data_IF_128245341558
#
_entry.id   IF_128245341558
#
_cell.length_a   1.000
_cell.length_b   1.000
_cell.length_c   1.000
_cell.angle_alpha   90.00
_cell.angle_beta   90.00
_cell.angle_gamma   90.00
#
_symmetry.space_group_name_H-M   'P 1'
#
loop_
_entity.id
_entity.type
_entity.pdbx_description
1 polymer ?
#
# COMPACT_ATOMS: atom_id res chain seq x y z
N UNK A 1 -1.87 21.28 -5.00
CA UNK A 1 -0.08 20.80 -5.23
C UNK A 1 0.57 20.28 -3.67
N UNK A 2 2.10 19.81 -3.63
CA UNK A 2 1.97 19.48 -2.17
C UNK A 2 3.75 20.68 -1.71
N UNK A 3 3.95 20.79 -0.56
CA UNK A 3 5.24 21.48 -0.14
C UNK A 3 5.01 21.45 1.50
N UNK A 4 6.61 21.86 1.32
CA UNK A 4 7.12 21.78 2.83
C UNK A 4 7.79 23.12 3.56
N UNK A 5 7.32 23.71 4.88
CA UNK A 5 8.17 24.82 5.25
C UNK A 5 8.78 24.09 6.38
N UNK A 6 9.33 24.95 7.29
CA UNK A 6 10.23 24.15 8.61
C UNK A 6 10.12 25.52 9.33
N UNK A 7 9.48 25.18 10.69
CA UNK A 7 9.10 26.08 11.68
C UNK A 7 9.50 25.71 12.94
N UNK A 8 9.93 26.50 13.62
CA UNK A 8 10.37 26.10 15.09
C UNK A 8 9.35 26.95 16.26
N UNK A 9 8.26 26.45 16.66
CA UNK A 9 7.42 27.41 17.57
C UNK A 9 7.79 27.34 18.60
N UNK A 10 7.48 29.02 19.36
CA UNK A 10 7.67 28.86 21.11
C UNK A 10 5.78 28.50 20.94
N UNK A 11 6.35 28.36 22.34
CA UNK A 11 4.58 27.54 23.40
C UNK A 11 3.58 28.27 23.08
N UNK A 12 3.56 29.84 23.13
CA UNK A 12 2.60 30.96 22.95
C UNK A 12 1.76 31.11 21.34
N UNK A 13 2.41 30.29 20.47
CA UNK A 13 2.38 30.66 19.17
C UNK A 13 1.07 30.18 18.79
N UNK A 14 0.70 30.82 17.79
CA UNK A 14 -0.49 30.12 17.13
C UNK A 14 -0.67 30.92 15.54
N UNK A 15 -0.59 29.47 14.57
CA UNK A 15 -0.39 29.82 12.99
C UNK A 15 -1.34 29.63 12.39
N UNK A 16 -1.67 30.55 11.07
CA UNK A 16 -2.93 30.20 10.11
C UNK A 16 -1.83 30.34 8.98
N UNK A 17 -2.63 29.44 7.71
CA UNK A 17 -2.02 29.42 6.57
C UNK A 17 -3.11 30.42 5.80
N UNK A 18 -2.11 31.42 5.11
CA UNK A 18 -2.94 31.89 4.28
C UNK A 18 -2.56 31.52 2.82
N UNK A 19 -3.79 31.17 2.08
CA UNK A 19 -3.41 30.24 0.64
C UNK A 19 -4.68 30.97 -0.51
N UNK A 20 -4.26 30.90 -1.58
CA UNK A 20 -4.92 30.96 -2.99
C UNK A 20 -5.83 29.79 -3.45
N UNK A 21 -6.29 29.31 -3.96
CA UNK A 21 -6.91 28.97 -4.69
C UNK A 21 -6.82 28.98 -5.91
N UNK A 22 -7.32 28.23 -6.73
CA UNK A 22 -7.31 28.13 -8.66
C UNK A 22 -7.88 29.69 -9.16
N UNK A 23 -9.10 30.00 -8.50
CA UNK A 23 -9.80 31.27 -8.80
C UNK A 23 -9.28 32.24 -8.35
N UNK A 24 -7.74 32.44 -7.43
CA UNK A 24 -7.81 33.68 -6.85
C UNK A 24 -7.95 34.27 -5.41
N UNK A 25 -9.11 33.19 -4.86
CA UNK A 25 -9.79 33.55 -3.38
C UNK A 25 -8.92 33.39 -2.54
N UNK A 26 -8.82 34.14 -1.42
CA UNK A 26 -8.13 33.28 -0.47
C UNK A 26 -8.82 32.87 0.88
N UNK A 27 -7.90 31.74 1.01
CA UNK A 27 -8.99 31.23 2.29
C UNK A 27 -7.60 31.18 3.30
N UNK A 28 -8.38 31.06 4.89
CA UNK A 28 -7.47 31.15 5.77
C UNK A 28 -7.66 29.68 6.47
N UNK A 29 -6.72 29.21 6.84
CA UNK A 29 -6.95 27.32 7.64
C UNK A 29 -5.92 27.64 9.06
N UNK A 30 -6.66 27.86 10.07
CA UNK A 30 -6.17 27.54 11.46
C UNK A 30 -4.92 26.28 11.59
N UNK A 31 -3.89 26.02 11.94
CA UNK A 31 -2.68 25.37 12.25
C UNK A 31 -3.25 24.88 13.42
N UNK A 32 -3.18 23.19 14.17
CA UNK A 32 -3.34 22.90 15.22
C UNK A 32 -2.25 23.88 16.28
N UNK A 33 -2.84 23.51 17.66
CA UNK A 33 -1.98 24.64 18.48
C UNK A 33 -0.95 24.15 19.02
N UNK A 34 0.23 24.52 19.43
CA UNK A 34 1.83 23.73 19.76
C UNK A 34 1.37 23.60 21.00
N UNK A 35 2.06 22.06 21.33
CA UNK A 35 1.50 21.14 22.30
C UNK A 35 2.87 21.65 23.16
N UNK A 36 2.30 21.39 24.10
CA UNK A 36 3.77 21.87 25.22
C UNK A 36 4.73 20.71 26.24
N UNK A 37 4.15 19.18 25.21
CA UNK A 37 4.58 18.09 25.81
C UNK A 37 4.31 17.67 24.95
N UNK A 38 5.22 16.29 24.55
CA UNK A 38 5.53 15.20 23.52
C UNK A 38 6.72 15.32 22.91
N UNK A 39 7.03 14.87 21.67
CA UNK A 39 8.00 14.92 21.09
C UNK A 39 7.99 15.16 19.63
N UNK A 40 9.41 15.97 19.09
CA UNK A 40 9.22 16.19 17.86
C UNK A 40 10.16 14.94 16.65
N UNK A 41 9.63 14.54 16.10
CA UNK A 41 10.45 13.42 15.30
C UNK A 41 10.91 13.83 14.21
N UNK A 42 12.29 14.02 13.53
CA UNK A 42 12.76 14.47 12.02
C UNK A 42 13.19 13.44 11.49
N UNK A 43 13.13 13.37 9.82
CA UNK A 43 13.74 12.01 9.33
C UNK A 43 14.08 12.48 7.83
N UNK A 44 15.48 11.89 7.67
CA UNK A 44 16.05 12.64 6.40
C UNK A 44 16.71 11.26 5.53
N UNK A 45 16.40 11.44 4.41
CA UNK A 45 16.92 10.17 3.73
C UNK A 45 18.14 10.92 2.87
N UNK A 46 18.97 10.13 3.47
CA UNK A 46 20.84 10.33 2.73
C UNK A 46 21.39 9.12 2.78
N UNK A 47 21.62 8.92 1.32
CA UNK A 47 22.91 7.78 0.64
C UNK A 47 22.52 6.65 1.32
N UNK A 48 21.67 5.79 1.08
CA UNK A 48 21.54 4.45 1.78
C UNK A 48 21.08 4.73 3.23
N UNK A 49 21.36 5.32 3.88
CA UNK A 49 20.84 5.66 5.39
C UNK A 49 19.78 6.44 5.18
N UNK A 50 18.70 6.58 6.13
CA UNK A 50 17.64 7.08 6.97
C UNK A 50 17.98 7.73 8.35
N UNK A 51 18.15 8.93 8.69
CA UNK A 51 18.94 9.69 9.23
C UNK A 51 17.82 10.55 10.41
N UNK A 52 17.45 9.66 11.97
CA UNK A 52 16.31 10.38 12.76
C UNK A 52 16.70 10.84 13.77
N UNK A 53 16.40 12.50 14.51
CA UNK A 53 16.59 12.99 15.29
C UNK A 53 15.13 13.38 15.55
N UNK A 54 14.98 12.35 17.65
CA UNK A 54 14.14 13.04 18.17
C UNK A 54 13.91 13.87 19.06
N UNK A 55 13.41 14.58 19.73
CA UNK A 55 13.75 16.02 20.56
C UNK A 55 12.39 15.90 21.41
N UNK A 56 12.81 16.66 22.89
CA UNK A 56 11.86 16.93 23.81
C UNK A 56 11.38 17.96 24.20
N UNK A 57 10.72 18.94 24.68
CA UNK A 57 10.60 19.75 25.52
C UNK A 57 11.49 19.71 26.97
N UNK A 58 12.81 20.71 27.23
CA UNK A 58 13.60 20.76 27.82
C UNK A 58 13.19 20.66 29.38
N UNK A 59 12.23 21.18 29.64
CA UNK A 59 10.92 21.50 30.86
C UNK A 59 10.06 20.05 30.90
N UNK A 60 9.93 19.07 30.22
CA UNK A 60 9.52 18.17 30.26
C UNK A 60 9.99 16.78 31.18
N UNK A 61 9.50 16.65 31.85
CA UNK A 61 9.91 15.11 33.00
C UNK A 61 9.07 13.34 31.57
N UNK A 62 8.68 14.02 30.81
CA UNK A 62 8.28 12.70 30.28
C UNK A 62 8.97 12.52 29.09
N UNK A 63 9.05 11.10 28.46
CA UNK A 63 9.69 10.91 27.46
C UNK A 63 11.40 11.42 27.29
N UNK A 64 11.68 10.90 28.55
CA UNK A 64 13.17 11.21 29.08
C UNK A 64 13.82 10.08 27.87
N UNK A 65 12.92 8.78 28.08
CA UNK A 65 13.41 7.60 26.90
C UNK A 65 12.64 7.07 26.23
N UNK A 66 12.99 7.17 25.04
CA UNK A 66 11.83 6.03 23.82
C UNK A 66 12.45 5.14 23.10
N UNK A 67 11.27 4.61 22.42
CA UNK A 67 11.81 3.59 21.72
C UNK A 67 11.33 3.65 20.39
N UNK A 68 12.18 3.77 19.46
CA UNK A 68 11.69 4.34 18.05
C UNK A 68 11.98 2.34 17.60
N UNK A 69 11.07 2.53 16.86
CA UNK A 69 10.95 0.98 15.58
C UNK A 69 10.32 1.33 14.42
N UNK A 70 11.18 1.08 13.09
CA UNK A 70 10.68 0.89 11.74
C UNK A 70 10.06 0.02 11.61
N UNK A 71 9.17 -0.27 10.25
CA UNK A 71 8.46 -1.55 10.08
C UNK A 71 8.53 -0.82 8.68
N UNK A 72 8.91 -2.40 7.71
CA UNK A 72 8.73 -2.25 6.57
C UNK A 72 7.85 -3.75 6.01
N UNK A 73 6.85 -3.96 5.24
CA UNK A 73 6.30 -5.09 4.61
C UNK A 73 5.98 -5.77 5.75
N UNK A 74 5.52 -5.33 6.92
CA UNK A 74 5.06 -5.98 7.86
C UNK A 74 6.02 -6.72 8.61
N UNK A 75 7.11 -6.29 8.98
CA UNK A 75 8.29 -6.41 9.69
C UNK A 75 9.18 -5.45 10.35
N UNK A 76 9.67 -5.94 11.51
CA UNK A 76 10.12 -4.65 12.51
C UNK A 76 11.81 -4.88 11.52
N UNK A 77 12.30 -3.82 11.08
CA UNK A 77 13.60 -3.38 10.33
C UNK A 77 14.69 -2.81 10.93
N UNK A 78 13.76 -2.37 12.08
CA UNK A 78 14.86 -1.66 13.30
C UNK A 78 13.87 -1.07 14.37
N UNK A 79 15.26 -0.97 15.79
CA UNK A 79 14.40 -0.80 17.21
C UNK A 79 15.31 -0.65 18.09
N UNK A 80 15.50 0.70 18.60
CA UNK A 80 16.37 1.10 19.46
C UNK A 80 15.49 1.77 20.72
N UNK A 81 16.60 2.01 21.49
CA UNK A 81 15.99 3.08 22.37
C UNK A 81 16.82 4.25 22.28
N UNK A 82 16.39 5.27 22.62
CA UNK A 82 17.62 6.92 22.51
C UNK A 82 16.76 7.61 24.12
N UNK A 83 17.66 7.64 24.25
CA UNK A 83 18.06 8.16 25.76
C UNK A 83 18.48 9.84 25.40
N UNK A 84 17.13 10.91 26.02
CA UNK A 84 16.89 12.13 26.19
C UNK A 84 16.72 12.93 27.09
N UNK A 85 17.46 11.75 28.53
CA UNK A 85 17.60 12.13 30.08
C UNK A 85 18.42 13.68 29.56
N UNK A 86 19.71 13.03 29.12
CA UNK A 86 21.10 13.95 29.82
C UNK A 86 20.99 15.21 28.47
N UNK A 87 20.24 14.58 26.80
CA UNK A 87 20.50 15.79 25.97
C UNK A 87 18.85 15.71 25.34
N UNK A 88 18.13 16.66 25.80
CA UNK A 88 17.26 17.24 24.78
C UNK A 88 16.69 16.63 23.35
N UNK A 89 17.85 16.05 23.08
CA UNK A 89 18.14 15.87 21.42
C UNK A 89 18.57 14.98 20.83
N UNK A 90 18.31 13.77 20.28
CA UNK A 90 19.10 12.26 20.73
C UNK A 90 18.89 11.97 18.61
N UNK A 91 19.22 11.05 18.31
CA UNK A 91 19.04 10.62 17.02
C UNK A 91 19.89 9.27 16.62
N UNK A 92 19.80 8.50 15.55
CA UNK A 92 20.50 7.71 14.64
C UNK A 92 20.32 7.28 13.71
N UNK A 93 21.00 6.23 12.86
CA UNK A 93 20.70 6.05 11.34
C UNK A 93 20.38 4.95 11.25
N UNK A 94 19.20 4.44 10.56
CA UNK A 94 19.04 3.19 10.14
C UNK A 94 19.68 2.95 8.74
N UNK A 95 20.90 1.98 8.51
CA UNK A 95 21.04 1.32 7.27
C UNK A 95 19.87 1.12 6.25
N UNK A 96 20.13 1.57 5.06
CA UNK A 96 18.81 1.19 3.85
C UNK A 96 19.29 0.23 3.32
N UNK A 97 20.56 0.27 2.98
CA UNK A 97 21.06 -0.32 1.55
C UNK A 97 20.78 -2.03 1.69
N UNK A 98 20.10 -2.64 2.62
CA UNK A 98 20.01 -4.21 2.33
C UNK A 98 18.34 -4.22 2.67
N UNK A 99 17.63 -3.31 2.95
CA UNK A 99 16.09 -3.11 2.80
C UNK A 99 15.41 -3.85 1.33
N UNK A 100 14.37 -3.74 1.45
CA UNK A 100 13.81 -3.74 -0.15
C UNK A 100 12.99 -2.67 -0.36
N UNK A 101 13.18 -1.87 -1.56
CA UNK A 101 12.41 -0.74 -2.28
C UNK A 101 10.84 -0.93 -1.56
N UNK A 102 10.45 0.45 -1.02
CA UNK A 102 8.90 0.07 -1.06
C UNK A 102 8.86 1.23 0.61
N UNK A 103 7.56 1.15 1.20
CA UNK A 103 7.06 2.16 2.22
C UNK A 103 7.86 1.78 3.44
N UNK A 104 8.12 2.73 4.15
CA UNK A 104 8.70 2.24 5.43
C UNK A 104 8.16 3.39 6.76
N UNK A 105 7.61 3.02 7.64
CA UNK A 105 6.64 3.01 8.70
C UNK A 105 8.15 3.82 9.80
N UNK A 106 8.33 4.85 10.28
CA UNK A 106 8.97 4.79 11.22
C UNK A 106 8.04 5.50 12.70
N UNK A 107 7.88 4.31 13.79
CA UNK A 107 7.46 5.20 14.78
C UNK A 107 8.31 5.40 16.41
N UNK A 108 7.56 6.25 17.11
CA UNK A 108 8.44 6.35 18.36
C UNK A 108 7.37 6.14 19.36
N UNK A 109 8.21 5.36 19.94
CA UNK A 109 7.21 5.22 21.34
C UNK A 109 7.32 5.87 22.92
N UNK A 110 6.83 5.56 24.10
CA UNK A 110 7.40 6.05 24.92
C UNK A 110 7.45 4.61 25.52
N UNK A 111 8.21 4.89 26.61
CA UNK A 111 7.87 3.53 27.67
C UNK A 111 7.03 2.65 27.64
N UNK A 112 5.77 2.74 27.96
CA UNK A 112 4.44 1.88 27.67
C UNK A 112 3.80 1.45 26.52
N UNK A 113 4.36 1.78 25.36
CA UNK A 113 4.13 1.17 23.92
C UNK A 113 3.50 1.80 23.44
N UNK A 114 3.02 3.40 24.21
CA UNK A 114 2.06 4.31 23.40
C UNK A 114 2.90 5.20 22.32
N UNK A 115 2.07 5.20 21.21
CA UNK A 115 3.08 6.14 19.65
C UNK A 115 2.66 7.68 19.92
N UNK A 116 3.77 8.02 20.04
CA UNK A 116 4.13 9.73 20.22
C UNK A 116 4.06 10.44 19.08
N UNK A 117 5.00 9.91 17.88
CA UNK A 117 5.24 10.50 16.91
C UNK A 117 5.57 9.53 15.52
N UNK A 118 5.18 10.08 14.43
CA UNK A 118 5.43 8.96 12.92
C UNK A 118 5.94 9.61 12.25
N UNK A 119 6.87 8.70 10.93
CA UNK A 119 7.26 9.37 9.81
C UNK A 119 6.68 7.65 8.94
N UNK A 120 6.21 8.34 7.75
CA UNK A 120 6.23 7.46 6.49
C UNK A 120 7.45 7.94 5.42
N UNK A 121 7.94 6.93 5.26
CA UNK A 121 9.27 7.38 4.53
C UNK A 121 9.42 6.25 3.33
N UNK A 122 9.75 6.53 2.25
CA UNK A 122 10.08 6.10 0.85
C UNK A 122 11.27 5.39 1.02
N UNK A 123 11.81 4.08 0.78
CA UNK A 123 13.65 3.53 0.93
C UNK A 123 13.30 3.12 -0.79
N UNK A 124 13.89 3.32 -1.79
CA UNK A 124 14.47 3.31 -2.67
C UNK A 124 15.62 2.77 -3.55
N UNK A 125 15.60 1.62 -3.62
CA UNK A 125 16.77 0.30 -3.94
C UNK A 125 16.57 -0.12 -5.04
N UNK A 126 15.66 0.16 -5.69
CA UNK A 126 15.80 0.07 -7.07
C UNK A 126 16.01 -1.87 -7.46
N UNK A 127 15.20 -2.52 -6.59
CA UNK A 127 15.82 -3.88 -6.46
C UNK A 127 14.08 -4.56 -7.04
N UNK A 128 13.44 -3.34 -8.00
CA UNK A 128 12.32 -4.36 -8.24
C UNK A 128 12.38 -4.19 -10.16
N UNK A 129 13.41 -2.91 -10.39
CA UNK A 129 14.12 -3.00 -11.57
C UNK A 129 13.89 -4.20 -12.72
N UNK A 130 13.55 -4.56 -13.52
CA UNK A 130 13.48 -5.55 -14.80
C UNK A 130 14.15 -4.85 -15.82
N UNK A 131 15.69 -5.24 -16.35
CA UNK A 131 15.95 -4.79 -17.77
C UNK A 131 16.12 -5.58 -18.61
N UNK A 132 14.76 -5.61 -18.92
CA UNK A 132 14.20 -6.06 -20.02
C UNK A 132 14.15 -5.13 -21.37
N UNK A 133 14.40 -4.93 -22.54
CA UNK A 133 14.09 -3.96 -23.38
C UNK A 133 13.37 -4.53 -24.64
N UNK A 134 11.90 -3.96 -24.90
CA UNK A 134 11.26 -4.06 -26.24
C UNK A 134 11.51 -3.36 -27.28
N UNK A 135 12.27 -3.73 -28.27
CA UNK A 135 12.61 -3.24 -29.75
C UNK A 135 11.22 -3.36 -30.66
N UNK A 136 11.21 -2.42 -31.50
CA UNK A 136 9.69 -2.80 -32.44
C UNK A 136 10.93 -2.53 -34.15
N UNK A 137 11.47 -3.68 -34.17
CA UNK A 137 12.50 -4.36 -34.84
C UNK A 137 11.94 -3.90 -36.78
N UNK A 138 10.48 -4.25 -37.19
CA UNK A 138 9.76 -3.87 -38.05
C UNK A 138 8.57 -3.43 -37.76
N UNK A 139 8.01 -2.32 -38.35
CA UNK A 139 6.39 -1.79 -38.12
C UNK A 139 5.86 -2.10 -39.57
N UNK A 140 4.51 -2.49 -39.62
CA UNK A 140 3.80 -2.40 -41.15
C UNK A 140 2.30 -1.52 -40.32
N UNK A 141 2.28 -0.77 -41.06
CA UNK A 141 0.80 -0.16 -41.45
C UNK A 141 -0.19 -0.88 -42.12
N UNK A 142 -0.25 -1.30 -42.56
CA UNK A 142 -0.78 -2.12 -43.72
C UNK A 142 -2.18 -3.28 -42.72
N UNK A 143 -2.95 -3.22 -43.31
CA UNK A 143 -4.17 -4.25 -42.43
C UNK A 143 -3.58 -5.21 -42.64
N UNK A 144 -3.23 -6.25 -41.56
CA UNK A 144 -2.57 -7.71 -41.45
C UNK A 144 -0.83 -7.36 -41.91
N UNK A 145 -0.31 -6.46 -41.76
CA UNK A 145 0.89 -6.55 -41.94
C UNK A 145 1.84 -7.37 -40.95
N UNK A 146 3.29 -7.68 -41.30
CA UNK A 146 4.36 -8.17 -40.68
C UNK A 146 4.73 -7.20 -39.63
N UNK A 147 4.41 -7.57 -38.83
CA UNK A 147 5.49 -6.48 -37.44
C UNK A 147 6.31 -7.37 -36.93
N UNK A 148 7.92 -7.25 -36.54
CA UNK A 148 8.90 -7.76 -36.00
C UNK A 148 9.20 -6.84 -34.63
N UNK A 149 8.74 -7.83 -33.49
CA UNK A 149 9.18 -7.58 -32.07
C UNK A 149 10.45 -7.80 -31.63
N UNK A 150 11.42 -7.46 -31.39
CA UNK A 150 12.47 -8.13 -30.32
C UNK A 150 12.98 -7.23 -29.11
N UNK A 151 12.84 -8.46 -27.98
CA UNK A 151 12.80 -8.37 -26.83
C UNK A 151 14.12 -9.46 -26.24
N UNK A 152 14.95 -7.88 -25.97
CA UNK A 152 16.36 -8.20 -25.58
C UNK A 152 16.24 -8.42 -23.16
N UNK A 153 16.54 -9.34 -22.92
CA UNK A 153 16.71 -10.22 -21.85
C UNK A 153 17.98 -10.34 -21.48
N UNK A 154 18.53 -9.81 -20.18
CA UNK A 154 20.18 -10.49 -19.59
C UNK A 154 19.94 -12.03 -19.39
N UNK A 155 20.68 -12.55 -20.23
CA UNK A 155 20.82 -13.76 -20.14
C UNK A 155 20.94 -14.61 -18.53
N UNK A 156 21.16 -13.95 -17.69
CA UNK A 156 21.33 -14.22 -16.30
C UNK A 156 20.05 -14.42 -15.76
N UNK A 157 18.83 -13.89 -16.41
CA UNK A 157 17.46 -13.76 -15.59
C UNK A 157 16.35 -15.00 -16.69
N UNK A 158 15.73 -15.82 -15.92
CA UNK A 158 15.03 -16.74 -16.59
C UNK A 158 13.91 -16.29 -16.41
N UNK A 159 13.02 -15.97 -17.86
CA UNK A 159 12.13 -15.07 -18.09
C UNK A 159 10.63 -15.55 -18.58
N UNK A 160 9.44 -15.47 -17.61
CA UNK A 160 8.19 -16.05 -18.61
C UNK A 160 7.73 -14.35 -18.91
N UNK A 161 7.74 -14.45 -20.23
CA UNK A 161 7.36 -13.56 -20.89
C UNK A 161 5.43 -13.64 -21.26
N UNK A 162 4.60 -12.50 -21.28
CA UNK A 162 3.34 -12.09 -22.06
C UNK A 162 3.34 -10.72 -22.60
N UNK A 163 3.01 -11.19 -24.01
CA UNK A 163 2.58 -9.57 -24.78
C UNK A 163 1.21 -9.59 -25.15
N UNK A 164 0.69 -8.24 -24.65
CA UNK A 164 -1.09 -8.01 -25.07
C UNK A 164 -0.39 -6.72 -26.02
N UNK A 165 -1.36 -6.90 -26.89
CA UNK A 165 -1.49 -5.82 -28.23
C UNK A 165 -2.66 -4.91 -28.22
N UNK A 166 -2.86 -3.74 -27.42
CA UNK A 166 -3.75 -3.16 -27.44
C UNK A 166 -3.83 -1.77 -28.49
N UNK A 167 -5.37 -1.59 -28.98
CA UNK A 167 -5.76 -0.04 -29.30
C UNK A 167 -4.95 1.06 -28.75
N UNK A 168 -4.07 1.85 -29.09
CA UNK A 168 -3.77 3.11 -28.29
C UNK A 168 -5.47 4.12 -28.35
N UNK A 169 -5.77 3.93 -28.79
CA UNK A 169 -6.97 5.01 -28.91
C UNK A 169 -8.44 4.52 -27.44
N UNK A 170 -8.30 3.12 -27.26
CA UNK A 170 -9.04 2.27 -26.72
C UNK A 170 -8.75 1.76 -25.01
N UNK A 171 -7.57 2.15 -24.90
CA UNK A 171 -6.49 2.01 -23.87
C UNK A 171 -6.62 3.69 -23.19
N UNK A 172 -7.45 3.88 -22.15
CA UNK A 172 -7.70 5.30 -21.18
C UNK A 172 -6.45 5.25 -20.32
N UNK A 173 -5.49 4.69 -20.87
CA UNK A 173 -4.36 4.22 -19.30
C UNK A 173 -3.48 5.44 -19.95
N UNK A 174 -2.91 6.17 -19.01
CA UNK A 174 -1.72 7.03 -19.39
C UNK A 174 -0.41 6.48 -18.72
N UNK A 175 0.37 7.46 -19.11
CA UNK A 175 1.51 6.72 -18.72
C UNK A 175 2.35 6.52 -17.19
N UNK A 176 1.51 7.67 -16.92
CA UNK A 176 1.74 7.63 -15.27
C UNK A 176 0.76 7.07 -14.21
N UNK A 177 0.09 6.46 -15.11
CA UNK A 177 -1.65 5.77 -14.22
C UNK A 177 -0.63 4.66 -13.12
N UNK A 178 -1.38 4.44 -12.10
CA UNK A 178 -1.49 3.21 -11.18
C UNK A 178 -1.15 2.14 -12.01
N UNK A 179 0.24 1.12 -12.00
CA UNK A 179 0.17 -0.41 -12.49
C UNK A 179 1.11 -1.24 -11.20
N UNK A 180 1.43 -2.24 -11.68
CA UNK A 180 1.80 -3.04 -10.45
C UNK A 180 3.33 -2.52 -10.13
N UNK A 181 4.12 -2.34 -10.47
CA UNK A 181 4.92 -1.14 -9.65
C UNK A 181 4.54 -0.55 -8.71
N UNK A 182 3.90 0.13 -8.99
CA UNK A 182 3.35 1.71 -7.74
C UNK A 182 2.32 1.27 -7.24
N UNK A 183 1.68 0.33 -7.32
CA UNK A 183 0.40 -0.49 -6.47
C UNK A 183 1.39 -1.07 -5.51
N UNK A 184 2.36 -2.09 -5.54
CA UNK A 184 3.08 -3.02 -4.85
C UNK A 184 3.81 -2.14 -3.81
N UNK A 185 4.53 -0.97 -4.62
CA UNK A 185 5.64 -0.34 -3.74
C UNK A 185 5.07 1.02 -3.40
N UNK A 186 3.93 1.62 -3.96
CA UNK A 186 3.32 3.05 -3.12
C UNK A 186 2.23 2.76 -2.73
N UNK A 187 1.23 2.41 -3.73
CA UNK A 187 -0.29 3.14 -3.39
C UNK A 187 -1.23 2.11 -2.55
N UNK A 188 -0.48 0.74 -2.58
CA UNK A 188 -1.03 -0.42 -1.87
C UNK A 188 -0.66 0.38 -0.52
N UNK A 189 0.08 0.94 -0.21
CA UNK A 189 0.76 1.10 1.36
C UNK A 189 0.47 2.81 1.42
N UNK A 190 -0.46 3.02 0.61
CA UNK A 190 -0.66 4.98 1.31
C UNK A 190 -1.99 4.83 1.12
N UNK A 191 -2.57 5.39 2.11
CA UNK A 191 -4.48 6.05 2.29
C UNK A 191 -4.58 7.05 1.68
N UNK A 192 -5.38 6.97 0.67
CA UNK A 192 -5.82 8.30 -0.35
C UNK A 192 -5.17 8.11 -1.89
N UNK A 193 -6.02 9.49 -2.35
CA UNK A 193 -5.41 9.49 -3.64
C UNK A 193 -4.30 9.90 -4.38
N UNK A 194 -3.02 9.05 -4.65
CA UNK A 194 -1.92 9.71 -4.90
C UNK A 194 -1.72 9.90 -6.28
N UNK A 195 -1.93 11.40 -7.20
CA UNK A 195 -1.72 11.53 -8.00
C UNK A 195 -0.43 11.00 -8.98
N UNK A 196 -0.80 10.28 -10.01
CA UNK A 196 -0.04 9.75 -11.55
C UNK A 196 1.68 8.79 -10.35
N UNK A 197 0.96 7.99 -9.39
CA UNK A 197 2.03 7.24 -8.97
C UNK A 197 2.99 6.77 -9.50
N UNK A 198 2.90 6.49 -10.71
CA UNK A 198 4.07 5.57 -11.98
C UNK A 198 5.11 7.18 -12.09
N UNK A 199 4.55 8.21 -12.28
CA UNK A 199 5.49 8.82 -12.32
C UNK A 199 6.56 9.13 -11.34
N UNK A 200 6.81 8.74 -10.12
CA UNK A 200 7.56 8.86 -8.71
C UNK A 200 8.92 7.82 -9.13
N UNK A 201 8.23 7.13 -10.25
CA UNK A 201 9.89 5.66 -10.77
C UNK A 201 10.55 6.00 -11.28
N UNK A 202 10.04 7.44 -12.17
CA UNK A 202 10.44 7.23 -13.84
C UNK A 202 12.59 7.61 -13.59
N UNK A 203 12.90 7.96 -12.37
CA UNK A 203 14.41 8.65 -12.48
C UNK A 203 14.65 8.62 -10.89
N UNK A 204 15.86 8.98 -10.41
CA UNK A 204 16.47 8.96 -9.16
C UNK A 204 17.10 10.71 -9.36
N UNK A 205 16.48 11.60 -9.68
CA UNK A 205 16.83 13.12 -9.24
C UNK A 205 16.54 13.15 -8.59
N UNK A 206 17.23 14.28 -7.64
CA UNK A 206 16.47 14.97 -6.53
C UNK A 206 15.23 15.28 -6.53
N UNK A 207 14.87 16.23 -7.07
CA UNK A 207 13.06 16.47 -7.45
C UNK A 207 12.27 15.35 -6.96
N UNK A 208 12.56 14.44 -7.80
CA UNK A 208 11.56 13.57 -8.05
C UNK A 208 11.38 12.87 -6.59
N UNK A 209 12.85 12.50 -6.08
CA UNK A 209 12.78 12.48 -4.79
C UNK A 209 12.45 13.07 -3.82
N UNK A 210 12.33 14.37 -3.78
CA UNK A 210 11.61 15.39 -3.23
C UNK A 210 10.14 15.15 -3.37
N UNK A 211 9.90 15.12 -4.13
CA UNK A 211 8.25 15.13 -4.67
C UNK A 211 7.68 14.02 -3.64
N UNK A 212 8.15 12.73 -4.32
CA UNK A 212 8.01 11.40 -3.33
C UNK A 212 8.24 11.72 -1.72
N UNK A 213 8.84 12.45 -1.35
CA UNK A 213 9.30 12.89 0.36
C UNK A 213 7.86 13.65 0.30
N UNK A 214 7.50 14.43 -0.41
CA UNK A 214 5.98 15.28 -0.08
C UNK A 214 4.75 14.46 -0.24
N UNK A 215 4.94 13.17 -0.94
CA UNK A 215 3.83 12.61 -0.74
C UNK A 215 3.85 11.29 0.65
N UNK A 216 5.11 11.27 0.89
CA UNK A 216 5.14 10.38 2.08
C UNK A 216 4.32 11.40 3.80
N UNK A 217 4.83 12.82 3.03
CA UNK A 217 4.06 13.76 4.59
C UNK A 217 3.24 14.28 4.58
N UNK A 218 2.33 13.97 3.25
CA UNK A 218 0.97 14.23 2.92
C UNK A 218 -0.12 12.97 3.03
N UNK A 219 0.27 11.67 2.51
CA UNK A 219 -0.80 10.85 2.64
C UNK A 219 -0.16 10.00 3.60
N UNK A 220 -0.76 9.64 5.09
CA UNK A 220 -0.57 8.95 5.87
C UNK A 220 -0.46 7.58 5.70
N UNK A 221 0.30 7.11 6.44
CA UNK A 221 0.22 5.41 6.39
C UNK A 221 -0.48 5.22 8.13
N UNK A 222 -2.05 4.20 8.12
CA UNK A 222 -2.30 3.70 9.36
C UNK A 222 -2.73 2.30 9.17
N UNK A 223 -2.44 1.46 8.87
CA UNK A 223 -2.94 -0.34 8.40
C UNK A 223 -3.99 -0.24 9.65
N UNK A 224 -3.32 0.11 11.45
CA UNK A 224 -4.14 -0.26 12.45
C UNK A 224 -3.91 1.22 13.19
N UNK A 225 -4.47 0.95 14.43
CA UNK A 225 -4.53 2.27 15.28
C UNK A 225 -3.54 1.60 16.37
N UNK A 226 -2.75 1.85 17.02
CA UNK A 226 -1.96 1.02 17.89
C UNK A 226 -2.84 1.17 19.24
N UNK A 227 -3.42 2.12 19.58
CA UNK A 227 -4.09 2.11 20.25
C UNK A 227 -5.15 1.32 20.52
N UNK A 228 -5.96 0.48 19.59
CA UNK A 228 -7.21 -0.42 19.06
C UNK A 228 -5.87 -1.99 19.46
N UNK A 229 -5.09 -2.11 18.51
CA UNK A 229 -3.89 -3.27 19.21
C UNK A 229 -3.48 -3.45 20.52
N UNK A 230 -3.13 -2.51 21.36
CA UNK A 230 -3.13 -2.01 22.36
C UNK A 230 -4.07 -2.74 23.57
N UNK A 231 -5.40 -2.91 22.99
CA UNK A 231 -6.94 -3.08 23.57
C UNK A 231 -7.24 -4.13 23.16
N UNK A 232 -5.98 -5.14 22.51
CA UNK A 232 -6.66 -6.29 21.70
C UNK A 232 -7.52 -6.29 20.49
N UNK A 233 -7.62 -5.52 20.24
CA UNK A 233 -8.74 -5.24 19.25
C UNK A 233 -8.29 -4.95 17.73
N UNK A 234 -8.29 -6.95 17.02
CA UNK A 234 -7.51 -7.18 15.81
C UNK A 234 -8.30 -6.19 14.79
N UNK A 235 -7.96 -5.97 13.44
CA UNK A 235 -8.50 -5.71 12.08
C UNK A 235 -9.30 -6.98 11.95
N UNK A 236 -10.47 -6.48 11.07
CA UNK A 236 -11.10 -7.66 10.50
C UNK A 236 -10.61 -7.60 9.34
N UNK A 237 -10.34 -9.21 9.01
CA UNK A 237 -9.63 -9.46 7.79
C UNK A 237 -10.77 -9.53 6.29
N UNK A 238 -11.37 -8.89 5.84
CA UNK A 238 -12.24 -8.63 4.79
C UNK A 238 -11.98 -10.06 3.90
N UNK A 239 -10.87 -10.18 3.22
CA UNK A 239 -10.01 -11.36 2.44
C UNK A 239 -9.42 -11.86 2.94
N UNK A 240 -9.60 -13.41 3.41
CA UNK A 240 -8.56 -14.01 3.88
C UNK A 240 -7.97 -14.93 3.17
N UNK A 241 -6.94 -15.41 3.72
CA UNK A 241 -5.87 -16.29 2.23
C UNK A 241 -6.36 -17.55 2.02
N UNK A 242 -6.59 -17.41 0.85
CA UNK A 242 -7.73 -18.84 0.43
C UNK A 242 -6.73 -19.53 -0.61
N UNK A 243 -6.55 -20.81 -0.64
CA UNK A 243 -6.01 -21.87 -1.16
C UNK A 243 -6.05 -22.06 -1.93
N UNK A 244 -7.65 -22.22 -2.64
CA UNK A 244 -8.24 -22.57 -3.60
C UNK A 244 -9.04 -22.02 -4.15
N UNK A 245 -9.93 -21.97 -4.93
CA UNK A 245 -11.16 -21.30 -5.51
C UNK A 245 -12.16 -21.42 -4.51
N UNK A 246 -13.07 -20.25 -4.69
CA UNK A 246 -14.31 -20.67 -3.62
C UNK A 246 -15.10 -20.11 -4.21
N UNK A 247 -16.27 -20.86 -4.22
CA UNK A 247 -18.32 -20.93 -5.33
C UNK A 247 -18.87 -20.09 -4.36
N UNK A 248 -19.15 -18.76 -4.69
CA UNK A 248 -20.00 -17.83 -3.46
C UNK A 248 -21.48 -18.07 -4.65
N UNK A 249 -23.01 -18.10 -4.16
CA UNK A 249 -23.75 -18.41 -4.72
C UNK A 249 -24.65 -16.59 -4.02
N UNK A 250 -25.76 -16.34 -4.34
CA UNK A 250 -26.73 -15.39 -3.69
C UNK A 250 -27.93 -15.59 -4.13
N UNK A 251 -28.74 -15.98 -3.47
CA UNK A 251 -30.33 -16.40 -3.75
C UNK A 251 -31.07 -14.33 -4.40
N UNK A 252 -31.28 -14.18 -5.29
CA UNK A 252 -32.12 -12.86 -5.54
C UNK A 252 -33.40 -12.83 -5.75
N UNK A 253 -34.24 -11.92 -5.18
CA UNK A 253 -35.77 -12.28 -5.18
C UNK A 253 -36.15 -13.17 -4.61
N UNK A 254 -35.99 -13.50 -3.50
CA UNK A 254 -36.59 -14.49 -2.63
C UNK A 254 -36.28 -14.02 -1.57
N UNK A 255 -37.52 -13.72 -0.69
CA UNK A 255 -37.15 -13.63 0.88
C UNK A 255 -36.57 -14.79 1.70
N UNK A 256 -35.76 -14.25 2.35
CA UNK A 256 -34.48 -14.69 3.26
C UNK A 256 -35.54 -16.37 4.31
N UNK A 257 -36.67 -15.60 4.37
CA UNK A 257 -37.64 -16.80 5.07
C UNK A 257 -37.35 -17.60 4.77
N UNK A 258 -38.11 -17.74 3.18
CA UNK A 258 -38.70 -18.92 2.81
C UNK A 258 -37.29 -19.84 2.23
N UNK A 259 -36.04 -19.86 2.57
CA UNK A 259 -35.04 -20.29 2.09
C UNK A 259 -34.93 -21.28 3.78
N UNK A 260 -35.03 -22.56 3.28
CA UNK A 260 -34.70 -23.47 4.31
C UNK A 260 -33.61 -23.32 4.62
N UNK A 261 -32.76 -23.35 6.47
CA UNK A 261 -31.52 -23.34 6.42
C UNK A 261 -30.86 -24.26 6.56
N UNK A 262 -30.98 -25.70 6.63
CA UNK A 262 -30.56 -26.79 5.96
C UNK A 262 -30.93 -27.40 4.70
N UNK A 263 -30.79 -25.67 3.63
CA UNK A 263 -30.75 -26.30 2.29
C UNK A 263 -29.63 -26.19 1.56
N UNK A 264 -29.39 -26.98 0.13
CA UNK A 264 -28.18 -26.74 -0.28
C UNK A 264 -28.42 -27.10 -1.58
N UNK A 265 -26.92 -26.27 -2.16
CA UNK A 265 -27.15 -26.01 -4.01
C UNK A 265 -26.32 -27.31 -4.30
N UNK A 266 -27.02 -28.08 -5.10
CA UNK A 266 -25.88 -28.91 -5.59
C UNK A 266 -25.67 -27.91 -6.97
N UNK A 267 -23.95 -28.02 -7.29
CA UNK A 267 -23.69 -27.91 -8.60
C UNK A 267 -22.77 -28.67 -8.96
N UNK A 268 -22.92 -29.05 -9.84
CA UNK A 268 -22.47 -29.73 -10.78
C UNK A 268 -21.11 -29.09 -11.80
N UNK A 269 -19.96 -29.69 -11.59
CA UNK A 269 -18.88 -29.33 -12.31
C UNK A 269 -18.60 -30.13 -13.77
N UNK A 270 -18.37 -29.88 -15.10
CA UNK A 270 -18.26 -30.50 -16.12
C UNK A 270 -16.53 -29.55 -16.78
N UNK A 271 -15.65 -30.59 -16.46
CA UNK A 271 -14.47 -30.18 -16.94
C UNK A 271 -14.47 -30.48 -18.24
N UNK A 272 -13.39 -29.34 -19.55
CA UNK A 272 -12.91 -30.05 -20.38
C UNK A 272 -13.30 -31.11 -21.25
N UNK A 273 -12.69 -32.06 -20.43
CA UNK A 273 -12.66 -33.64 -20.61
C UNK A 273 -13.76 -34.14 -20.42
N UNK A 274 -14.62 -33.43 -19.91
CA UNK A 274 -16.27 -34.57 -19.49
C UNK A 274 -16.24 -34.82 -18.47
N UNK A 275 -15.16 -34.64 -17.43
CA UNK A 275 -15.21 -35.28 -16.06
C UNK A 275 -16.15 -34.61 -15.35
N UNK A 276 -16.89 -35.24 -14.33
CA UNK A 276 -18.21 -34.41 -13.94
C UNK A 276 -17.58 -34.42 -12.50
N UNK A 277 -17.89 -33.69 -11.53
CA UNK A 277 -18.05 -33.73 -10.34
C UNK A 277 -19.33 -33.06 -9.45
N UNK A 278 -19.93 -33.69 -8.49
CA UNK A 278 -21.01 -32.95 -7.73
C UNK A 278 -20.59 -32.21 -6.79
N UNK A 279 -21.20 -31.64 -6.10
CA UNK A 279 -20.65 -30.72 -5.30
C UNK A 279 -21.93 -29.87 -4.52
N UNK A 280 -22.43 -30.93 -3.12
CA UNK A 280 -23.08 -30.24 -2.41
C UNK A 280 -23.02 -28.41 -1.86
N UNK A 281 -23.40 -27.40 -1.98
CA UNK A 281 -22.75 -26.13 -1.79
C UNK A 281 -23.66 -25.78 -0.54
N UNK A 282 -23.02 -25.96 1.08
CA UNK A 282 -24.63 -25.61 2.25
C UNK A 282 -24.76 -24.11 2.39
N UNK A 283 -26.03 -23.83 2.55
CA UNK A 283 -26.27 -22.20 3.16
C UNK A 283 -25.47 -21.87 4.26
N UNK A 284 -25.39 -20.94 3.72
CA UNK A 284 -24.55 -19.74 4.77
C UNK A 284 -25.65 -18.83 5.98
N UNK A 285 -25.88 -17.65 5.16
CA UNK A 285 -27.08 -16.98 5.76
C UNK A 285 -27.55 -16.03 4.32
N UNK A 286 -28.65 -15.50 5.03
CA UNK A 286 -29.15 -14.02 4.13
C UNK A 286 -28.74 -14.84 2.58
N UNK A 287 -29.87 -16.07 2.53
CA UNK A 287 -29.64 -16.56 0.64
C UNK A 287 -28.60 -17.00 0.49
N UNK A 288 -27.73 -16.78 1.11
CA UNK A 288 -25.90 -17.23 0.56
C UNK A 288 -25.43 -18.32 0.96
N UNK A 289 -25.28 -18.93 -0.28
CA UNK A 289 -24.27 -20.25 0.01
C UNK A 289 -22.89 -20.08 -0.75
N UNK A 290 -21.90 -21.22 0.34
CA UNK A 290 -20.79 -20.88 -0.11
C UNK A 290 -20.06 -21.95 0.19
N UNK A 291 -18.74 -22.83 -0.48
CA UNK A 291 -17.90 -23.67 -0.56
C UNK A 291 -16.84 -23.26 -1.07
N UNK A 292 -15.23 -23.47 -0.15
CA UNK A 292 -14.17 -23.22 -0.49
C UNK A 292 -13.54 -24.49 -1.15
N UNK A 293 -12.23 -24.33 -1.13
CA UNK A 293 -11.61 -26.08 -1.13
C UNK A 293 -11.49 -26.58 -3.17
N UNK A 294 -12.22 -25.28 -3.85
CA UNK A 294 -12.43 -25.92 -4.99
C UNK A 294 -11.17 -25.79 -6.07
N UNK A 295 -10.37 -27.06 -6.73
CA UNK A 295 -9.49 -27.33 -8.01
C UNK A 295 -9.75 -28.09 -8.72
N UNK A 296 -10.04 -26.88 -9.81
CA UNK A 296 -10.47 -27.65 -11.16
C UNK A 296 -8.87 -26.63 -11.83
N UNK A 297 -8.52 -27.16 -13.63
CA UNK A 297 -8.01 -27.16 -14.49
C UNK A 297 -8.67 -27.04 -16.02
N UNK A 298 -8.30 -25.91 -16.51
CA UNK A 298 -8.33 -25.27 -17.60
C UNK A 298 -9.88 -25.14 -17.45
N UNK A 299 -10.89 -25.33 -18.23
CA UNK A 299 -12.25 -24.35 -18.61
C UNK A 299 -13.02 -25.59 -17.98
N UNK A 300 -14.35 -24.69 -17.00
CA UNK A 300 -15.06 -25.50 -16.19
C UNK A 300 -16.82 -24.85 -16.43
N UNK A 301 -17.47 -25.83 -16.58
CA UNK A 301 -19.02 -25.59 -17.09
C UNK A 301 -19.62 -25.91 -15.63
N UNK A 302 -20.45 -24.74 -14.88
CA UNK A 302 -20.91 -25.10 -13.55
C UNK A 302 -22.47 -25.26 -13.98
N UNK A 303 -23.25 -26.16 -13.86
CA UNK A 303 -24.83 -26.52 -13.53
C UNK A 303 -25.40 -26.44 -12.08
N UNK A 304 -26.12 -25.90 -11.59
CA UNK A 304 -26.95 -25.91 -10.63
C UNK A 304 -28.15 -25.95 -10.03
N UNK A 305 -28.62 -26.34 -9.03
CA UNK A 305 -29.85 -26.54 -8.76
C UNK A 305 -29.81 -26.82 -7.60
N UNK A 306 -31.03 -26.52 -6.82
CA UNK A 306 -31.31 -26.74 -5.92
C UNK A 306 -32.00 -28.29 -4.82
N UNK A 307 -31.33 -28.59 -3.57
CA UNK A 307 -32.32 -29.97 -3.62
C UNK A 307 -33.79 -29.58 -3.33
N UNK A 308 -34.53 -30.51 -4.02
CA UNK A 308 -36.38 -30.44 -4.29
C UNK A 308 -36.03 -31.56 -3.23
#
# INVERSE_FOLDING_TARGET
GMGKILLVPDKTDAFYALWKDEKGVEHRTDLPPVKSSGVALRVMNLNRKLVFSVARPAESLANQQVIVMAHMNQQVVYKAMVNLKDATMSGGNIPTAELPTGVLQLTVFDLNEVPLAERVCFINNHNYAFEGKLSVHAKSLLKRGRNELEVDIPDAVQSNLCIAITDAEVDGNRIWDDNIISSLLLTGDLHGYVKDPYYYFQNNSDSLVQQLDLVMLTHGWRRFKWEDLAKGKMPVIKFPIENYLSLNAEVLGVANSRIAKDESLNVIFQNKDSATNMLSVPYVSNGKFHVSGLIFFDTAKAYYQFNV
#
